data_IF_836300162067
#
_entry.id   IF_836300162067
#
_cell.length_a   1.000
_cell.length_b   1.000
_cell.length_c   1.000
_cell.angle_alpha   90.00
_cell.angle_beta   90.00
_cell.angle_gamma   90.00
#
_symmetry.space_group_name_H-M   'P 1'
#
loop_
_entity.id
_entity.type
_entity.pdbx_description
1 polymer ?
#
# COMPACT_ATOMS: atom_id res chain seq x y z
N UNK A 1 -57.15 11.46 -20.11
CA UNK A 1 -57.08 11.01 -21.71
C UNK A 1 -55.35 11.50 -22.48
N UNK A 2 -54.64 10.47 -22.46
CA UNK A 2 -54.69 9.26 -23.13
C UNK A 2 -54.23 8.27 -22.56
N UNK A 3 -54.38 7.24 -23.13
CA UNK A 3 -53.78 5.57 -22.88
C UNK A 3 -53.25 5.30 -23.81
N UNK A 4 -51.98 4.48 -23.86
CA UNK A 4 -51.45 3.47 -25.04
C UNK A 4 -50.66 2.80 -24.19
N UNK A 5 -50.64 1.23 -23.65
CA UNK A 5 -49.99 -0.18 -23.44
C UNK A 5 -49.27 -0.68 -24.33
N UNK A 6 -48.55 -1.34 -24.24
CA UNK A 6 -47.09 -2.00 -24.35
C UNK A 6 -47.25 -3.13 -24.92
N UNK A 7 -45.25 -3.34 -24.78
CA UNK A 7 -45.61 -4.90 -24.61
C UNK A 7 -44.11 -5.00 -23.81
N UNK A 8 -44.43 -6.02 -22.18
CA UNK A 8 -44.30 -7.10 -22.35
C UNK A 8 -43.01 -8.15 -21.90
N UNK A 9 -42.79 -8.19 -20.73
CA UNK A 9 -41.87 -9.39 -19.95
C UNK A 9 -40.54 -9.42 -20.45
N UNK A 10 -40.00 -9.27 -18.63
CA UNK A 10 -38.75 -10.04 -18.40
C UNK A 10 -38.23 -9.83 -17.07
N UNK A 11 -38.80 -10.75 -15.85
CA UNK A 11 -37.97 -11.03 -14.92
C UNK A 11 -38.30 -10.39 -13.75
N UNK A 12 -39.20 -10.52 -13.05
CA UNK A 12 -39.46 -10.18 -11.49
C UNK A 12 -38.62 -11.84 -10.63
N UNK A 13 -37.53 -12.09 -10.70
CA UNK A 13 -37.50 -12.96 -9.50
C UNK A 13 -36.32 -12.31 -9.47
N UNK A 14 -35.22 -11.68 -8.42
CA UNK A 14 -34.53 -11.94 -7.39
C UNK A 14 -34.10 -11.08 -6.19
N UNK A 15 -35.47 -10.92 -5.76
CA UNK A 15 -34.93 -10.09 -4.66
C UNK A 15 -35.36 -11.06 -3.46
N UNK A 16 -34.54 -11.95 -3.35
CA UNK A 16 -34.21 -12.75 -2.45
C UNK A 16 -32.79 -13.33 -2.01
N UNK A 17 -31.61 -11.93 -1.45
CA UNK A 17 -30.81 -12.48 -0.83
C UNK A 17 -30.74 -12.37 0.69
N UNK A 18 -30.84 -13.83 0.65
CA UNK A 18 -30.87 -14.65 1.92
C UNK A 18 -29.53 -13.94 2.87
N UNK A 19 -29.70 -13.78 4.28
CA UNK A 19 -29.03 -12.95 4.96
C UNK A 19 -27.76 -13.77 5.66
N UNK A 20 -27.22 -15.09 4.57
CA UNK A 20 -26.19 -15.91 5.21
C UNK A 20 -24.67 -15.50 4.25
N UNK A 21 -24.42 -14.36 3.47
CA UNK A 21 -23.29 -14.29 2.53
C UNK A 21 -22.75 -13.27 3.58
N UNK A 22 -21.99 -13.57 4.64
CA UNK A 22 -21.05 -12.54 5.15
C UNK A 22 -19.55 -12.67 5.56
N UNK A 23 -19.07 -13.61 4.52
CA UNK A 23 -17.93 -14.25 4.30
C UNK A 23 -17.13 -14.11 3.10
N UNK A 24 -17.63 -13.43 1.91
CA UNK A 24 -17.76 -13.51 0.54
C UNK A 24 -16.06 -12.03 0.85
N UNK A 25 -14.95 -12.69 0.19
CA UNK A 25 -13.98 -12.51 -0.37
C UNK A 25 -13.95 -10.89 -1.68
N UNK A 26 -13.48 -9.65 -1.43
CA UNK A 26 -13.62 -8.96 -2.69
C UNK A 26 -13.28 -9.40 -3.77
N UNK A 27 -13.96 -9.37 -5.14
CA UNK A 27 -13.27 -9.88 -6.37
C UNK A 27 -12.61 -9.05 -6.55
N UNK A 28 -11.13 -9.12 -6.74
CA UNK A 28 -10.21 -8.31 -7.50
C UNK A 28 -9.58 -8.94 -8.57
N UNK A 29 -9.78 -8.75 -9.82
CA UNK A 29 -9.88 -8.65 -11.36
C UNK A 29 -8.26 -8.05 -11.88
N UNK A 30 -6.97 -8.21 -10.66
CA UNK A 30 -5.37 -7.71 -10.89
C UNK A 30 -5.29 -9.07 -12.21
N UNK A 31 -4.44 -8.99 -13.26
CA UNK A 31 -3.95 -9.65 -14.12
C UNK A 31 -2.24 -9.56 -13.67
N UNK A 32 -1.66 -10.47 -13.88
CA UNK A 32 0.40 -10.57 -13.43
C UNK A 32 0.64 -9.83 -14.75
N UNK A 33 1.38 -9.04 -14.57
CA UNK A 33 2.32 -8.15 -15.43
C UNK A 33 3.80 -8.59 -15.60
N UNK A 34 4.45 -8.69 -15.99
CA UNK A 34 6.02 -9.03 -16.44
C UNK A 34 6.91 -8.30 -16.61
N UNK A 35 7.58 -7.94 -15.46
CA UNK A 35 8.58 -6.97 -15.63
C UNK A 35 9.72 -7.27 -15.89
N UNK A 36 10.50 -8.28 -16.16
CA UNK A 36 11.88 -8.51 -16.41
C UNK A 36 12.02 -8.20 -17.88
N UNK A 37 12.59 -7.00 -18.33
CA UNK A 37 13.34 -6.83 -19.59
C UNK A 37 14.46 -7.66 -20.12
N UNK A 38 14.43 -7.87 -21.35
CA UNK A 38 15.57 -9.64 -21.95
C UNK A 38 16.90 -7.76 -21.90
N UNK A 39 17.95 -7.75 -21.45
CA UNK A 39 19.37 -7.14 -21.21
C UNK A 39 20.24 -7.65 -22.50
N UNK A 40 19.57 -7.55 -23.45
CA UNK A 40 20.94 -7.58 -24.79
C UNK A 40 20.88 -6.63 -25.80
N UNK A 41 20.60 -5.15 -25.23
CA UNK A 41 20.82 -4.19 -26.34
C UNK A 41 21.19 -2.77 -25.52
N UNK A 42 22.76 -2.48 -25.65
CA UNK A 42 23.50 -1.87 -24.85
C UNK A 42 23.42 -0.08 -24.66
N UNK A 43 22.48 0.38 -26.06
CA UNK A 43 22.52 1.97 -25.95
C UNK A 43 21.23 2.67 -25.55
N UNK A 44 20.41 2.04 -24.77
CA UNK A 44 19.24 2.44 -24.04
C UNK A 44 19.56 3.02 -22.76
N UNK A 45 20.62 3.04 -22.17
CA UNK A 45 20.31 2.59 -20.89
C UNK A 45 20.26 3.90 -19.93
N UNK A 46 20.50 4.86 -20.70
CA UNK A 46 20.06 6.41 -19.30
C UNK A 46 18.50 6.77 -19.93
N UNK A 47 17.96 6.48 -21.00
CA UNK A 47 16.58 6.65 -20.96
C UNK A 47 16.12 5.78 -20.53
N UNK A 48 16.01 4.57 -20.19
CA UNK A 48 15.46 3.50 -20.11
C UNK A 48 15.73 3.48 -18.05
N UNK A 49 17.09 3.51 -17.52
CA UNK A 49 17.41 4.05 -15.90
C UNK A 49 16.02 5.30 -15.77
N UNK A 50 15.97 6.52 -16.09
CA UNK A 50 15.05 7.25 -15.64
C UNK A 50 13.57 6.93 -15.88
N UNK A 51 13.35 5.75 -16.76
CA UNK A 51 11.99 5.85 -17.13
C UNK A 51 10.89 5.05 -16.19
N UNK A 52 12.36 3.88 -16.17
CA UNK A 52 11.92 2.65 -14.88
C UNK A 52 11.19 3.27 -13.61
N UNK A 53 12.11 4.20 -13.20
CA UNK A 53 12.23 5.22 -12.35
C UNK A 53 10.81 6.13 -12.18
N UNK A 54 10.56 6.28 -13.21
CA UNK A 54 9.18 7.15 -13.26
C UNK A 54 7.96 6.07 -13.17
N UNK A 55 7.90 4.96 -14.02
CA UNK A 55 7.14 4.00 -13.45
C UNK A 55 7.03 3.36 -12.55
N UNK A 56 7.89 3.18 -11.81
CA UNK A 56 7.80 2.68 -10.21
C UNK A 56 7.06 3.96 -9.19
N UNK A 57 7.49 4.79 -9.66
CA UNK A 57 6.95 6.19 -8.76
C UNK A 57 5.28 6.27 -9.13
N UNK A 58 5.25 6.10 -10.51
CA UNK A 58 3.58 6.42 -10.90
C UNK A 58 2.69 5.23 -10.61
N UNK A 59 3.06 4.14 -10.66
CA UNK A 59 2.94 2.57 -10.04
C UNK A 59 2.22 3.22 -8.60
N UNK A 60 2.92 4.16 -7.41
CA UNK A 60 3.19 4.24 -6.05
C UNK A 60 1.72 5.29 -5.54
N UNK A 61 2.06 6.73 -6.72
CA UNK A 61 1.23 7.82 -6.62
C UNK A 61 -0.16 7.04 -7.13
N UNK A 62 -0.46 5.96 -8.24
CA UNK A 62 -1.96 5.65 -8.92
C UNK A 62 -2.24 4.71 -7.42
N UNK A 63 -2.13 3.79 -6.82
CA UNK A 63 -2.05 3.00 -6.02
C UNK A 63 -2.62 3.43 -4.81
N UNK A 64 -2.77 4.91 -4.29
CA UNK A 64 -3.03 5.81 -3.26
C UNK A 64 -4.35 6.22 -4.17
N UNK A 65 -4.45 6.47 -4.87
CA UNK A 65 -5.85 6.75 -5.36
C UNK A 65 -6.76 5.43 -5.26
N UNK A 66 -6.11 4.09 -6.13
CA UNK A 66 -6.72 3.33 -6.30
C UNK A 66 -7.38 2.85 -4.43
N UNK A 67 -6.55 2.14 -3.58
CA UNK A 67 -6.93 2.33 -2.14
C UNK A 67 -7.44 3.00 -1.51
N UNK A 68 -7.43 4.34 -1.66
CA UNK A 68 -8.33 5.34 -1.16
C UNK A 68 -9.99 5.39 -1.92
N UNK A 69 -9.87 4.84 -3.05
CA UNK A 69 -11.46 4.24 -3.66
C UNK A 69 -11.76 3.34 -3.38
N UNK A 70 -11.29 2.13 -2.86
CA UNK A 70 -11.42 0.85 -2.40
C UNK A 70 -11.98 0.98 -1.03
N UNK A 71 -11.31 1.91 0.09
CA UNK A 71 -11.50 1.66 0.97
C UNK A 71 -12.80 2.86 1.30
N UNK A 72 -13.04 3.83 0.79
CA UNK A 72 -14.18 4.78 0.55
C UNK A 72 -15.63 3.59 0.05
N UNK A 73 -15.40 2.98 -1.03
CA UNK A 73 -16.63 1.83 -1.80
C UNK A 73 -16.69 1.38 -0.36
N UNK A 74 -15.99 0.55 0.09
CA UNK A 74 -16.15 -0.82 0.73
C UNK A 74 -16.18 -0.06 2.25
N UNK A 75 -16.26 1.23 2.20
CA UNK A 75 -16.43 1.42 4.10
C UNK A 75 -17.70 1.15 4.89
N UNK A 76 -18.46 0.15 4.61
CA UNK A 76 -19.04 -0.62 5.02
C UNK A 76 -18.75 -1.77 5.29
N UNK A 77 -18.11 -2.59 4.65
CA UNK A 77 -17.64 -3.59 4.69
C UNK A 77 -16.29 -3.70 5.37
N UNK A 78 -15.50 -4.81 6.36
CA UNK A 78 -14.20 -5.04 6.97
C UNK A 78 -13.56 -3.86 7.78
N UNK A 79 -12.40 -3.59 7.71
CA UNK A 79 -11.68 -2.90 8.38
C UNK A 79 -12.29 -1.04 8.18
N UNK A 80 -12.65 0.08 8.77
CA UNK A 80 -12.60 1.10 8.86
C UNK A 80 -11.51 1.59 8.63
N UNK A 81 -11.16 2.18 7.27
CA UNK A 81 -9.75 2.40 6.92
C UNK A 81 -9.56 4.27 6.86
N UNK A 82 -10.75 4.48 6.30
CA UNK A 82 -10.86 5.96 6.78
C UNK A 82 -11.27 7.06 7.74
N UNK A 83 -11.80 6.41 8.57
CA UNK A 83 -12.02 6.92 10.02
C UNK A 83 -13.11 8.07 9.74
N UNK A 84 -14.41 8.01 8.77
CA UNK A 84 -14.67 8.82 8.62
C UNK A 84 -16.12 9.46 9.61
N UNK A 85 -15.44 9.19 10.79
CA UNK A 85 -16.73 9.58 11.92
C UNK A 85 -16.56 10.92 12.39
N UNK A 86 -15.75 11.99 12.15
CA UNK A 86 -14.93 13.10 12.74
C UNK A 86 -14.45 13.83 11.68
N UNK A 87 -14.70 14.89 11.31
CA UNK A 87 -13.94 15.85 10.57
C UNK A 87 -12.84 15.98 10.75
N UNK A 88 -12.45 16.50 12.37
CA UNK A 88 -11.11 16.85 12.88
C UNK A 88 -9.89 14.89 12.33
N UNK A 89 -10.53 13.59 12.44
CA UNK A 89 -9.76 12.65 11.98
C UNK A 89 -9.93 12.62 11.29
N UNK A 90 -10.52 12.87 9.99
CA UNK A 90 -10.80 12.93 8.55
C UNK A 90 -9.36 13.86 8.42
N UNK A 91 -9.63 15.56 8.49
CA UNK A 91 -8.15 16.24 9.14
C UNK A 91 -6.93 15.48 8.68
N UNK A 92 -6.58 14.78 10.17
CA UNK A 92 -6.05 14.17 10.58
C UNK A 92 -5.11 13.16 9.62
N UNK A 93 -6.16 12.54 9.10
CA UNK A 93 -5.27 11.76 8.17
C UNK A 93 -5.49 11.61 7.14
N UNK A 94 -6.08 12.43 6.24
CA UNK A 94 -5.54 13.29 5.62
C UNK A 94 -3.94 13.94 5.29
N UNK A 95 -3.70 14.81 6.69
CA UNK A 95 -2.66 15.36 6.64
C UNK A 95 -1.42 13.99 6.73
N UNK A 96 -1.77 13.39 7.30
CA UNK A 96 -0.66 12.25 7.63
C UNK A 96 -0.59 11.23 6.22
N UNK A 97 -1.38 10.77 5.49
CA UNK A 97 -1.32 10.69 3.84
C UNK A 97 -0.26 10.94 3.42
N UNK A 98 -0.30 12.50 3.15
CA UNK A 98 0.43 13.24 2.66
C UNK A 98 1.86 13.22 3.13
N UNK A 99 1.77 13.24 4.09
CA UNK A 99 2.85 13.12 5.61
C UNK A 99 3.94 11.71 4.50
N UNK A 100 2.97 10.39 4.91
CA UNK A 100 3.85 9.13 4.18
C UNK A 100 4.24 9.63 3.02
N UNK A 101 3.23 10.12 1.56
CA UNK A 101 3.66 10.17 0.31
C UNK A 101 5.02 11.35 0.10
N UNK A 102 5.25 11.95 1.14
CA UNK A 102 6.26 13.50 0.44
C UNK A 102 7.11 12.97 1.63
N UNK A 103 7.09 12.69 2.62
CA UNK A 103 8.31 12.46 3.42
C UNK A 103 8.83 11.07 4.36
N UNK A 104 7.82 10.27 3.83
CA UNK A 104 8.35 8.99 4.33
C UNK A 104 8.70 8.44 3.01
N UNK A 105 7.71 8.34 1.92
CA UNK A 105 8.02 7.39 0.10
C UNK A 105 9.16 7.82 -0.03
N UNK A 106 9.69 8.99 -0.62
CA UNK A 106 10.73 9.62 -1.12
C UNK A 106 12.12 8.84 -1.03
N UNK A 107 12.57 8.82 0.31
CA UNK A 107 13.68 8.16 1.21
C UNK A 107 13.15 6.30 1.26
N UNK A 108 12.13 6.07 1.79
CA UNK A 108 12.19 4.72 2.03
C UNK A 108 12.20 3.82 0.43
N UNK A 109 11.11 4.20 -0.65
CA UNK A 109 11.66 3.98 -2.03
C UNK A 109 13.11 4.37 -2.42
N UNK A 110 13.61 4.66 -2.32
CA UNK A 110 15.14 5.03 -2.81
C UNK A 110 15.56 3.63 -2.53
N UNK A 111 16.25 3.86 -0.72
CA UNK A 111 16.17 2.89 0.02
C UNK A 111 16.02 1.45 -0.35
N UNK A 112 14.81 1.05 -0.66
CA UNK A 112 14.10 -0.41 -1.43
C UNK A 112 14.91 -0.41 -2.72
N UNK A 113 14.71 0.37 -3.72
CA UNK A 113 15.52 0.07 -5.12
C UNK A 113 16.95 0.02 -4.65
N UNK A 114 17.45 0.67 -4.10
CA UNK A 114 18.81 -0.07 -3.39
C UNK A 114 19.05 -1.01 -3.31
N UNK A 115 18.67 -1.01 -2.19
CA UNK A 115 19.13 -2.67 -1.23
C UNK A 115 18.15 -3.55 -1.75
N UNK A 116 17.07 -3.57 -2.53
CA UNK A 116 16.09 -4.85 -2.65
C UNK A 116 16.29 -5.08 -3.96
N UNK A 117 15.71 -4.05 -4.95
CA UNK A 117 15.10 -3.91 -6.48
C UNK A 117 16.55 -4.14 -6.99
N UNK A 118 17.62 -3.59 -7.08
CA UNK A 118 18.82 -3.51 -7.90
C UNK A 118 19.91 -4.79 -7.72
N UNK A 119 19.76 -5.42 -6.24
CA UNK A 119 20.59 -6.74 -6.28
C UNK A 119 19.58 -7.87 -6.67
N UNK A 120 18.05 -7.88 -7.16
CA UNK A 120 16.60 -8.64 -7.53
C UNK A 120 17.61 -8.64 -9.20
N UNK A 121 17.87 -7.73 -10.27
CA UNK A 121 18.52 -7.11 -11.46
C UNK A 121 19.92 -7.49 -11.60
N UNK A 122 20.37 -7.98 -10.91
CA UNK A 122 22.00 -8.27 -10.90
C UNK A 122 22.74 -6.72 -10.94
N UNK A 123 21.91 -5.55 -10.11
CA UNK A 123 22.88 -4.29 -10.55
C UNK A 123 23.30 -3.81 -8.81
N UNK A 124 24.50 -3.43 -8.72
CA UNK A 124 25.24 -2.94 -7.65
C UNK A 124 24.37 -1.55 -6.87
N UNK A 125 24.37 -1.75 -5.43
CA UNK A 125 23.46 -0.77 -4.32
C UNK A 125 24.92 0.10 -4.46
N UNK A 126 24.54 1.78 -4.53
CA UNK A 126 25.01 2.87 -4.42
C UNK A 126 24.96 3.09 -2.54
N UNK A 127 26.18 2.60 -1.76
CA UNK A 127 26.32 3.31 -0.76
C UNK A 127 26.03 4.52 -0.34
N UNK A 128 26.80 5.16 -0.91
CA UNK A 128 26.09 7.00 -1.17
C UNK A 128 24.66 7.11 -0.66
N UNK A 129 24.03 6.78 -1.70
CA UNK A 129 22.28 6.83 -1.96
C UNK A 129 22.06 6.13 -0.53
N UNK A 130 22.40 4.98 -0.23
CA UNK A 130 22.00 4.14 0.95
C UNK A 130 22.05 5.71 2.37
N UNK A 131 23.72 5.66 2.29
CA UNK A 131 23.38 6.54 3.67
C UNK A 131 23.10 7.75 3.62
N UNK A 132 22.79 8.81 2.45
CA UNK A 132 22.11 10.06 2.35
C UNK A 132 20.31 9.56 3.00
N UNK A 133 19.90 8.79 2.51
CA UNK A 133 18.31 8.02 2.83
C UNK A 133 18.10 7.55 3.55
N UNK A 134 18.91 6.91 4.30
CA UNK A 134 18.83 6.66 5.53
C UNK A 134 19.12 7.81 6.69
N UNK A 135 20.04 8.74 6.70
CA UNK A 135 20.15 10.08 7.49
C UNK A 135 18.79 10.17 7.24
N UNK A 136 18.45 10.75 6.05
CA UNK A 136 16.42 11.62 5.71
C UNK A 136 15.75 10.69 6.53
N UNK A 137 15.44 9.20 6.21
CA UNK A 137 14.72 8.53 6.91
C UNK A 137 14.89 8.65 8.51
N UNK A 138 15.83 8.61 9.06
CA UNK A 138 15.83 8.56 10.04
C UNK A 138 15.45 10.20 11.31
N UNK A 139 15.37 11.17 10.45
CA UNK A 139 14.88 12.26 10.88
C UNK A 139 12.92 11.88 10.51
N UNK A 140 12.52 11.41 9.41
CA UNK A 140 11.23 11.32 9.39
C UNK A 140 10.82 10.47 10.53
N UNK A 141 11.59 8.94 10.84
CA UNK A 141 11.58 7.99 11.97
C UNK A 141 11.25 8.80 13.05
N UNK A 142 12.35 9.62 13.67
CA UNK A 142 12.00 10.30 14.96
C UNK A 142 10.75 11.65 14.92
N UNK A 143 10.49 11.84 14.04
CA UNK A 143 8.64 12.53 13.91
C UNK A 143 8.19 11.66 14.35
N UNK A 144 7.53 10.67 13.80
CA UNK A 144 6.90 8.93 13.83
C UNK A 144 7.31 8.52 15.17
N UNK A 145 8.36 8.61 15.63
CA UNK A 145 8.58 8.19 17.77
C UNK A 145 7.79 9.06 18.15
N UNK A 146 7.98 10.46 18.32
CA UNK A 146 6.86 10.96 18.97
C UNK A 146 5.63 11.20 18.76
N UNK A 147 5.44 11.10 17.57
CA UNK A 147 3.54 11.08 17.18
C UNK A 147 3.27 9.84 17.93
N UNK A 148 3.95 8.67 17.98
CA UNK A 148 3.29 7.32 18.50
C UNK A 148 3.11 6.89 19.78
N UNK A 149 4.01 7.96 20.57
CA UNK A 149 3.74 8.62 21.85
C UNK A 149 2.45 8.97 22.51
N UNK A 150 2.05 9.97 21.49
CA UNK A 150 0.66 10.71 21.61
C UNK A 150 -0.24 9.62 21.42
N UNK A 151 -0.51 8.75 20.28
CA UNK A 151 -1.35 8.16 19.51
C UNK A 151 -0.69 6.13 19.32
N UNK A 152 -1.36 5.07 19.35
CA UNK A 152 -1.80 4.60 18.98
C UNK A 152 -0.86 3.99 17.88
N UNK A 153 -1.63 4.80 16.24
CA UNK A 153 -1.64 4.39 14.99
C UNK A 153 -1.07 6.44 14.48
N UNK A 154 -0.56 6.75 13.34
CA UNK A 154 0.04 7.69 12.53
C UNK A 154 -1.43 8.69 13.39
N UNK A 155 -2.42 8.37 12.29
CA UNK A 155 -3.85 9.21 11.78
C UNK A 155 -4.63 9.22 13.46
N UNK A 156 -4.40 8.26 14.05
CA UNK A 156 -5.57 7.86 15.10
C UNK A 156 -5.08 6.50 16.21
N UNK A 157 -6.19 6.70 17.03
CA UNK A 157 -5.91 5.46 17.61
C UNK A 157 -5.94 3.92 17.17
N UNK A 158 -6.51 3.90 16.30
CA UNK A 158 -7.54 2.68 14.88
C UNK A 158 -6.11 2.86 13.85
N UNK A 159 -6.05 1.60 13.34
CA UNK A 159 -5.38 1.46 12.02
C UNK A 159 -6.24 1.92 10.64
N UNK A 160 -5.72 2.73 9.74
CA UNK A 160 -6.00 3.75 8.95
C UNK A 160 -5.23 3.18 7.47
N UNK A 161 -5.59 3.59 6.54
CA UNK A 161 -5.22 4.37 5.38
C UNK A 161 -3.68 4.95 5.28
N UNK A 162 -3.15 5.54 6.28
CA UNK A 162 -1.67 5.68 6.81
C UNK A 162 -1.18 4.84 6.67
N UNK A 163 -1.60 4.02 7.95
CA UNK A 163 -0.57 3.04 8.56
C UNK A 163 -0.25 2.49 7.34
N UNK A 164 -1.48 1.47 6.51
CA UNK A 164 -1.30 0.63 5.45
C UNK A 164 -0.64 0.79 4.20
N UNK A 165 -0.12 2.39 4.16
CA UNK A 165 0.25 2.80 2.38
C UNK A 165 1.59 2.97 2.72
N UNK A 166 2.27 2.72 4.06
CA UNK A 166 3.58 2.42 4.80
C UNK A 166 4.38 0.98 4.73
N UNK A 167 3.39 -0.06 4.20
CA UNK A 167 3.24 -1.49 4.63
C UNK A 167 4.70 -2.15 3.88
N UNK A 168 4.50 -1.92 2.38
CA UNK A 168 5.22 -2.09 1.25
C UNK A 168 6.48 -2.14 1.29
N UNK A 169 6.82 -0.54 1.73
CA UNK A 169 8.34 -0.35 1.94
C UNK A 169 8.72 -0.78 3.34
N UNK A 170 8.01 -0.41 4.47
CA UNK A 170 8.74 -1.06 5.85
C UNK A 170 9.17 -2.86 5.54
N UNK A 171 7.78 -3.73 4.75
CA UNK A 171 8.26 -4.98 4.76
C UNK A 171 9.52 -5.27 3.96
N UNK A 172 9.98 -4.72 3.15
CA UNK A 172 11.20 -4.69 2.08
C UNK A 172 12.73 -4.39 2.74
N UNK A 173 12.21 -2.96 3.35
CA UNK A 173 13.36 -2.93 4.97
C UNK A 173 13.53 -3.39 5.60
N UNK A 174 12.69 -3.92 5.84
CA UNK A 174 12.86 -4.89 7.05
C UNK A 174 13.71 -6.37 6.92
N UNK A 175 13.88 -6.47 5.45
CA UNK A 175 14.70 -7.59 5.14
C UNK A 175 16.68 -6.59 4.85
N UNK A 176 16.43 -5.82 5.02
CA UNK A 176 17.81 -5.02 4.31
C UNK A 176 18.69 -4.54 5.91
N UNK A 177 19.58 -3.78 6.18
CA UNK A 177 20.46 -3.06 7.19
C UNK A 177 19.83 -1.96 7.55
N UNK A 178 18.58 -1.41 6.84
CA UNK A 178 18.22 -0.34 7.54
C UNK A 178 17.22 -0.67 8.36
N UNK A 179 16.73 -1.68 8.41
CA UNK A 179 15.70 -2.49 9.44
C UNK A 179 16.00 -1.80 11.18
N UNK A 180 17.43 -1.42 10.99
CA UNK A 180 18.20 -1.05 12.52
C UNK A 180 17.16 0.19 12.75
N UNK A 181 16.87 1.02 11.41
CA UNK A 181 16.11 2.89 12.17
C UNK A 181 14.66 2.65 12.84
N UNK A 182 14.19 0.93 12.31
CA UNK A 182 13.10 0.53 13.08
C UNK A 182 12.80 0.33 14.61
N UNK A 183 14.14 -0.45 14.31
CA UNK A 183 14.50 -0.96 15.79
C UNK A 183 14.71 -0.58 16.89
N UNK A 184 15.85 0.57 16.56
CA UNK A 184 16.14 1.53 17.63
C UNK A 184 15.27 2.53 18.26
N UNK A 185 13.82 2.59 17.41
CA UNK A 185 12.73 3.64 18.19
C UNK A 185 11.90 2.97 18.55
N UNK A 186 11.78 2.57 19.44
CA UNK A 186 10.47 1.95 20.64
C UNK A 186 9.07 1.63 20.24
N UNK A 187 8.58 3.00 19.82
CA UNK A 187 7.21 3.02 19.66
C UNK A 187 6.79 2.71 18.31
N UNK A 188 7.78 3.40 16.99
CA UNK A 188 8.47 2.79 15.89
C UNK A 188 8.17 1.22 15.84
N UNK A 189 9.18 0.99 16.58
CA UNK A 189 9.27 -0.52 16.26
C UNK A 189 7.56 -1.31 16.89
N UNK A 190 7.26 -0.85 17.69
CA UNK A 190 6.12 -1.46 18.19
C UNK A 190 4.66 -1.75 17.45
N UNK A 191 4.75 -0.31 16.09
CA UNK A 191 4.15 0.09 15.66
C UNK A 191 4.03 -0.76 13.75
N UNK A 192 5.84 -0.85 13.80
CA UNK A 192 5.56 -1.75 12.43
C UNK A 192 5.25 -3.06 13.10
N UNK A 193 5.62 -3.61 13.97
CA UNK A 193 5.61 -4.68 14.22
C UNK A 193 4.13 -5.20 14.44
N UNK A 194 2.96 -4.21 14.67
CA UNK A 194 1.63 -4.44 14.69
C UNK A 194 1.05 -4.32 13.19
N UNK A 195 1.34 -3.37 12.38
CA UNK A 195 0.97 -3.33 11.28
C UNK A 195 1.47 -4.36 10.57
N UNK A 196 2.59 -4.86 10.74
CA UNK A 196 3.39 -6.34 9.93
C UNK A 196 2.49 -7.55 10.22
N UNK A 197 1.87 -7.51 11.44
CA UNK A 197 1.36 -8.78 11.86
C UNK A 197 -0.31 -8.85 11.53
N UNK A 198 -0.67 -8.29 10.74
CA UNK A 198 -1.75 -8.22 10.39
C UNK A 198 -2.34 -9.02 9.54
N UNK A 199 -2.99 -10.06 9.61
CA UNK A 199 -3.14 -11.60 9.07
C UNK A 199 -3.60 -10.64 7.37
N UNK A 200 -4.39 -9.70 7.09
CA UNK A 200 -4.65 -9.54 5.60
C UNK A 200 -3.06 -9.02 5.36
N UNK A 201 -2.52 -8.07 5.64
CA UNK A 201 -0.90 -7.81 5.29
C UNK A 201 -0.27 -9.50 5.41
N UNK A 202 0.04 -10.25 6.11
CA UNK A 202 0.60 -10.96 5.55
C UNK A 202 -0.01 -12.21 4.68
N UNK A 203 -1.27 -12.09 4.45
CA UNK A 203 -1.49 -12.68 3.28
C UNK A 203 -1.25 -12.33 2.00
N UNK A 204 -1.23 -11.06 2.29
CA UNK A 204 -0.73 -10.04 0.57
C UNK A 204 0.80 -10.73 0.30
N UNK A 205 1.60 -10.62 1.81
CA UNK A 205 3.32 -10.78 1.85
C UNK A 205 3.17 -12.43 1.44
N UNK A 206 2.61 -13.47 1.56
CA UNK A 206 2.37 -14.84 0.73
C UNK A 206 1.92 -15.57 -0.27
N UNK A 207 3.26 -15.54 -1.44
CA UNK A 207 3.17 -15.88 -2.36
C UNK A 207 1.98 -17.06 -2.58
N UNK A 208 1.80 -18.10 -1.88
CA UNK A 208 1.39 -19.26 -1.89
C UNK A 208 -0.37 -18.89 -1.21
N UNK A 209 -0.44 -18.24 -0.54
CA UNK A 209 -2.03 -18.00 -0.41
C UNK A 209 -2.35 -16.85 -1.25
N UNK A 210 -1.11 -15.81 -1.56
CA UNK A 210 -1.90 -14.44 -2.46
C UNK A 210 -2.89 -15.24 -3.46
N UNK A 211 -4.05 -14.22 -3.17
CA UNK A 211 -5.47 -14.77 -4.38
C UNK A 211 -4.67 -14.44 -5.90
N UNK A 212 -3.56 -13.83 -6.22
CA UNK A 212 -3.34 -14.21 -7.04
C UNK A 212 -3.06 -15.77 -8.19
N UNK A 213 -2.57 -16.68 -7.51
CA UNK A 213 -2.46 -18.18 -7.85
C UNK A 213 -3.77 -19.13 -7.80
N UNK A 214 -4.95 -18.36 -6.87
CA UNK A 214 -6.21 -19.53 -6.60
C UNK A 214 -6.64 -20.00 -8.07
N UNK A 215 -7.45 -21.20 -8.13
CA UNK A 215 -7.97 -21.71 -9.52
C UNK A 215 -8.98 -21.13 -9.37
N UNK A 216 -9.86 -20.33 -10.27
CA UNK A 216 -11.01 -19.80 -10.32
C UNK A 216 -12.16 -20.97 -10.17
N UNK A 217 -12.83 -20.84 -9.40
CA UNK A 217 -13.66 -21.83 -9.61
C UNK A 217 -15.15 -20.74 -9.95
#
# INVERSE_FOLDING_TARGET
>A
MAILSPPTQGVSSLFSMRKDSLTSLLPSNCKPVNTKPNLSSLSTHLVKSLFLRMEVLSCMVKSRAITQYIAYVHSSRGTQLLNLRSHETMATLTMWMEIEAHQFDPPASKLTWEQVIKPIYGLETDQTIVKENEAILEKVLNIYEKRLEESRFLACNSFTLVDLHHLPNIQYLLGTPTKKLFEKRSKVRKWVDEITSREAWKMACDQEKSWFNKPRN
#
